data_IF_132439385012
#
_entry.id   IF_132439385012
#
_cell.length_a   1.000
_cell.length_b   1.000
_cell.length_c   1.000
_cell.angle_alpha   90.00
_cell.angle_beta   90.00
_cell.angle_gamma   90.00
#
_symmetry.space_group_name_H-M   'P 1'
#
loop_
_entity.id
_entity.type
_entity.pdbx_description
1 polymer ?
#
# COMPACT_ATOMS: atom_id res chain seq x y z
N UNK A 1 15.67 34.19 6.07
CA UNK A 1 15.22 33.12 6.99
C UNK A 1 17.10 33.11 7.70
N UNK A 2 17.42 33.31 9.12
CA UNK A 2 18.44 32.92 9.51
C UNK A 2 18.43 31.56 10.76
N UNK A 3 19.32 30.71 10.51
CA UNK A 3 18.99 29.78 11.57
C UNK A 3 20.07 29.55 12.84
N UNK A 4 20.16 29.67 13.75
CA UNK A 4 21.33 29.80 15.11
C UNK A 4 21.29 28.56 15.72
N UNK A 5 21.92 27.64 15.57
CA UNK A 5 22.12 26.36 16.21
C UNK A 5 23.35 26.71 17.32
N UNK A 6 22.81 26.25 18.77
CA UNK A 6 23.11 26.13 20.08
C UNK A 6 23.23 24.47 20.03
N UNK A 7 24.50 24.59 20.71
CA UNK A 7 24.98 22.88 21.31
C UNK A 7 25.69 22.88 22.39
N UNK A 8 25.42 22.76 23.72
CA UNK A 8 26.16 22.34 25.20
C UNK A 8 25.50 21.18 25.19
N UNK A 9 26.61 20.40 26.23
CA UNK A 9 26.60 19.66 26.89
C UNK A 9 24.92 19.18 27.29
N UNK A 10 23.64 18.16 26.99
CA UNK A 10 22.91 17.45 27.21
C UNK A 10 21.86 19.17 26.72
N UNK A 11 22.09 19.99 26.34
CA UNK A 11 21.12 20.89 25.19
C UNK A 11 21.45 20.97 23.73
N UNK A 12 20.37 20.69 22.45
CA UNK A 12 21.05 21.17 21.46
C UNK A 12 19.47 22.03 20.89
N UNK A 13 19.69 23.19 20.70
CA UNK A 13 18.29 23.85 20.07
C UNK A 13 18.70 24.56 18.61
N UNK A 14 18.18 24.55 18.10
CA UNK A 14 17.49 25.25 16.81
C UNK A 14 17.09 26.27 16.66
N UNK A 15 17.32 28.09 16.37
CA UNK A 15 16.53 28.39 16.57
C UNK A 15 16.31 29.19 15.51
N UNK A 16 14.73 29.61 14.11
CA UNK A 16 14.96 29.62 13.12
C UNK A 16 14.23 31.14 13.67
N UNK A 17 14.96 32.17 12.42
CA UNK A 17 14.25 33.45 12.61
C UNK A 17 14.32 34.15 11.20
N UNK A 18 13.25 34.29 10.86
CA UNK A 18 12.89 34.90 9.87
C UNK A 18 12.11 36.33 9.72
N UNK A 19 11.68 37.03 8.96
CA UNK A 19 11.24 38.11 8.27
C UNK A 19 9.63 37.19 7.89
N UNK A 20 9.07 36.35 7.15
CA UNK A 20 8.38 35.66 6.31
C UNK A 20 6.70 35.73 7.53
N UNK A 21 6.04 35.93 7.03
CA UNK A 21 4.45 35.89 7.77
C UNK A 21 4.93 34.24 8.13
N UNK A 22 3.42 33.89 9.49
CA UNK A 22 3.61 32.83 9.62
C UNK A 22 2.41 32.18 8.64
N UNK A 23 1.67 33.07 7.91
CA UNK A 23 1.31 32.19 6.96
C UNK A 23 2.31 31.82 5.35
N UNK A 24 2.88 32.74 4.97
CA UNK A 24 4.06 32.15 4.27
C UNK A 24 5.08 31.31 4.73
N UNK A 25 5.30 31.22 6.33
CA UNK A 25 5.81 29.52 6.63
C UNK A 25 5.06 28.63 6.84
N UNK A 26 3.76 28.48 6.60
CA UNK A 26 2.76 27.40 6.80
C UNK A 26 2.95 26.99 4.98
N UNK A 27 3.42 28.00 4.48
CA UNK A 27 2.61 27.67 2.94
C UNK A 27 3.93 26.88 2.68
N UNK A 28 4.85 27.23 2.96
CA UNK A 28 6.37 26.57 2.54
C UNK A 28 6.79 25.56 3.48
N UNK A 29 6.35 25.40 4.49
CA UNK A 29 6.22 23.94 5.26
C UNK A 29 5.48 22.44 4.15
N UNK A 30 4.37 23.24 4.13
CA UNK A 30 3.60 22.51 3.26
C UNK A 30 3.85 21.89 1.63
N UNK A 31 4.64 22.71 1.07
CA UNK A 31 5.43 22.93 0.02
C UNK A 31 6.74 22.08 0.04
N UNK A 32 7.17 22.08 0.82
CA UNK A 32 8.18 21.26 1.12
C UNK A 32 8.16 19.94 1.53
N UNK A 33 6.84 19.67 2.50
CA UNK A 33 6.34 18.09 2.76
C UNK A 33 5.81 17.71 1.66
N UNK A 34 5.00 18.22 0.60
CA UNK A 34 4.71 17.49 -0.47
C UNK A 34 5.46 17.45 -1.83
N UNK A 35 6.44 17.80 -1.84
CA UNK A 35 8.04 17.04 -2.44
C UNK A 35 8.15 16.09 -1.96
N UNK A 36 8.19 15.54 -0.99
CA UNK A 36 9.27 14.47 -0.26
C UNK A 36 8.04 13.14 0.49
N UNK A 37 6.68 13.49 1.06
CA UNK A 37 5.41 12.87 0.49
C UNK A 37 4.70 12.35 0.45
N UNK A 38 4.36 11.36 -0.13
CA UNK A 38 2.90 11.00 -0.73
C UNK A 38 1.94 11.63 0.48
N UNK A 39 0.68 12.35 -0.11
CA UNK A 39 -0.09 13.60 0.00
C UNK A 39 -1.22 13.02 -0.88
N UNK A 40 -2.51 13.26 -0.14
CA UNK A 40 -3.84 13.25 -0.64
C UNK A 40 -4.55 14.45 -0.85
N UNK A 41 -5.21 14.71 -1.97
CA UNK A 41 -6.24 15.83 -1.88
C UNK A 41 -7.58 15.81 -2.46
N UNK A 42 -8.22 16.14 -1.62
CA UNK A 42 -9.82 15.77 -2.13
C UNK A 42 -10.50 16.20 -0.85
N UNK A 43 -11.69 15.68 -0.30
CA UNK A 43 -12.34 14.60 -1.44
C UNK A 43 -12.98 15.26 -2.50
N UNK A 44 -13.16 15.17 -3.71
CA UNK A 44 -13.60 14.95 -4.80
C UNK A 44 -14.90 14.34 -4.69
N UNK A 45 -15.69 15.13 -6.11
CA UNK A 45 -17.05 14.30 -5.90
C UNK A 45 -17.41 13.18 -6.28
N UNK A 46 -16.73 12.25 -7.27
CA UNK A 46 -17.22 11.01 -7.58
C UNK A 46 -15.65 10.40 -8.31
N UNK A 47 -15.55 9.04 -8.61
CA UNK A 47 -14.06 8.60 -9.06
C UNK A 47 -13.66 9.32 -10.26
N UNK A 48 -14.63 9.37 -11.43
CA UNK A 48 -14.55 10.20 -12.39
C UNK A 48 -13.85 11.71 -12.48
N UNK A 49 -14.27 12.27 -11.14
CA UNK A 49 -13.19 13.67 -11.20
C UNK A 49 -12.28 13.48 -10.28
N UNK A 50 -11.65 12.76 -9.62
CA UNK A 50 -10.48 12.50 -9.33
C UNK A 50 -9.57 11.89 -10.09
N UNK A 51 -9.95 11.43 -11.21
CA UNK A 51 -9.19 10.15 -12.19
C UNK A 51 -9.03 11.32 -13.03
N UNK A 52 -10.03 12.07 -13.69
CA UNK A 52 -9.33 13.75 -14.37
C UNK A 52 -8.89 14.69 -13.87
N UNK A 53 -8.08 14.67 -12.49
CA UNK A 53 -7.15 15.36 -11.65
C UNK A 53 -5.73 14.55 -11.03
N UNK A 54 -5.74 13.20 -11.89
CA UNK A 54 -4.70 12.28 -11.72
C UNK A 54 -4.36 12.51 -13.19
N UNK A 55 -2.69 11.70 -12.84
CA UNK A 55 -2.49 11.51 -14.18
C UNK A 55 -2.48 9.95 -14.50
N UNK A 56 -2.59 8.96 -13.54
CA UNK A 56 -3.52 7.67 -13.89
C UNK A 56 -2.25 6.69 -13.69
N UNK A 57 -2.24 5.18 -13.64
CA UNK A 57 -1.23 4.23 -13.59
C UNK A 57 -0.74 3.74 -14.50
N UNK A 58 -1.31 4.18 -16.26
CA UNK A 58 -0.91 3.90 -17.63
C UNK A 58 0.56 4.24 -17.98
N UNK A 59 1.15 5.24 -16.97
CA UNK A 59 2.55 5.63 -17.58
C UNK A 59 3.59 4.72 -17.75
N UNK A 60 4.33 4.16 -18.85
CA UNK A 60 5.02 3.17 -19.03
C UNK A 60 6.12 3.66 -18.54
N UNK A 61 6.54 4.77 -17.74
CA UNK A 61 7.58 4.82 -16.60
C UNK A 61 7.73 4.36 -15.78
N UNK A 62 6.29 3.87 -14.86
CA UNK A 62 6.18 3.00 -13.78
C UNK A 62 6.63 1.71 -14.47
N UNK A 63 5.96 0.77 -15.08
CA UNK A 63 6.19 -0.31 -15.34
C UNK A 63 8.00 -0.13 -15.52
N UNK A 64 8.83 0.40 -16.15
CA UNK A 64 10.09 0.56 -16.33
C UNK A 64 11.13 0.65 -15.09
N UNK A 65 10.97 1.71 -14.28
CA UNK A 65 11.07 1.56 -13.03
C UNK A 65 10.87 0.32 -12.03
N UNK A 66 9.81 -0.26 -11.95
CA UNK A 66 9.69 -1.54 -11.32
C UNK A 66 10.29 -2.54 -11.57
N UNK A 67 10.09 -3.20 -13.67
CA UNK A 67 11.00 -3.72 -13.52
C UNK A 67 12.61 -3.00 -13.37
N UNK A 68 13.06 -1.96 -13.57
CA UNK A 68 14.72 -2.42 -12.84
C UNK A 68 14.75 -2.26 -11.18
N UNK A 69 13.84 -2.00 -10.67
CA UNK A 69 13.79 -2.38 -9.36
C UNK A 69 13.67 -3.93 -8.97
N UNK A 70 12.88 -4.72 -9.43
CA UNK A 70 12.66 -6.32 -9.34
C UNK A 70 14.00 -6.69 -9.46
N UNK A 71 14.44 -6.45 -10.92
CA UNK A 71 15.57 -7.07 -11.39
C UNK A 71 16.65 -6.18 -10.05
N UNK A 72 17.08 -4.90 -9.69
CA UNK A 72 17.90 -5.87 -8.07
C UNK A 72 17.83 -6.60 -7.28
N UNK A 73 16.24 -6.97 -7.11
CA UNK A 73 15.94 -8.11 -5.88
C UNK A 73 16.76 -9.45 -6.97
N UNK A 74 16.19 -9.09 -7.80
CA UNK A 74 16.36 -11.26 -8.50
C UNK A 74 17.92 -10.80 -8.81
N UNK A 75 18.79 -10.26 -8.96
CA UNK A 75 19.95 -9.85 -8.75
C UNK A 75 21.05 -9.99 -7.71
N UNK A 76 20.36 -9.68 -6.73
CA UNK A 76 20.40 -9.61 -5.49
C UNK A 76 21.37 -8.52 -4.86
N UNK A 77 21.06 -7.51 -6.01
CA UNK A 77 21.43 -6.19 -5.72
C UNK A 77 20.78 -5.06 -4.54
N UNK A 78 19.42 -5.84 -4.33
CA UNK A 78 18.53 -5.39 -3.53
C UNK A 78 18.04 -6.43 -2.34
N UNK A 79 17.96 -5.93 -1.41
CA UNK A 79 16.55 -7.30 -0.48
C UNK A 79 15.72 -7.34 -1.08
N UNK A 80 15.01 -6.43 -1.26
CA UNK A 80 13.34 -6.33 -1.46
C UNK A 80 13.58 -4.85 -2.20
N UNK A 81 12.20 -4.66 -2.89
CA UNK A 81 11.82 -3.14 -3.22
C UNK A 81 10.27 -2.63 -2.55
N UNK A 82 10.08 -1.74 -2.48
CA UNK A 82 8.09 -1.72 -2.41
C UNK A 82 7.69 -0.01 -2.79
N UNK A 83 6.98 0.24 -3.83
CA UNK A 83 6.61 1.12 -4.90
C UNK A 83 8.09 1.36 -5.50
N UNK A 84 8.60 0.06 -6.22
CA UNK A 84 9.36 0.26 -7.32
C UNK A 84 11.06 0.79 -6.04
N UNK A 85 10.84 1.53 -4.85
CA UNK A 85 12.24 1.77 -4.13
C UNK A 85 12.84 1.02 -3.73
N UNK A 86 14.28 0.62 -3.77
CA UNK A 86 14.78 -0.54 -3.49
C UNK A 86 15.38 -0.29 -2.15
N UNK A 87 15.67 -1.39 -1.70
CA UNK A 87 15.49 -1.27 0.14
C UNK A 87 16.72 -2.94 -0.02
N UNK A 88 18.38 -2.39 0.55
CA UNK A 88 19.42 -2.80 0.48
C UNK A 88 19.49 -3.96 2.08
N UNK A 89 18.70 -3.45 3.27
CA UNK A 89 18.79 -4.06 4.37
C UNK A 89 16.95 -4.73 4.34
N UNK A 90 17.40 -5.78 4.49
CA UNK A 90 15.79 -6.59 4.58
C UNK A 90 14.80 -6.20 5.78
N UNK A 91 14.00 -6.29 5.16
CA UNK A 91 12.58 -6.09 6.22
C UNK A 91 11.40 -6.60 5.99
N UNK A 92 10.38 -7.41 7.15
CA UNK A 92 9.30 -8.33 5.93
C UNK A 92 8.43 -7.08 6.93
N UNK A 93 7.28 -7.39 5.98
CA UNK A 93 5.63 -7.07 6.49
C UNK A 93 5.07 -8.56 7.56
N UNK A 94 5.64 -8.03 8.55
CA UNK A 94 5.66 -8.89 9.69
C UNK A 94 4.17 -9.36 9.79
N UNK A 95 2.98 -8.61 9.58
CA UNK A 95 1.68 -8.82 9.63
C UNK A 95 1.21 -9.61 8.30
N UNK A 96 1.72 -9.79 7.55
CA UNK A 96 1.81 -10.27 6.44
C UNK A 96 1.96 -11.18 6.45
N UNK A 97 3.87 -11.58 7.18
CA UNK A 97 4.06 -12.59 6.85
C UNK A 97 3.63 -13.78 8.17
N UNK A 98 3.25 -13.32 9.37
CA UNK A 98 2.45 -13.94 9.90
C UNK A 98 1.40 -14.86 9.43
N UNK A 99 0.65 -14.22 9.05
CA UNK A 99 -0.63 -14.80 8.31
C UNK A 99 -0.36 -15.83 6.77
N UNK A 100 0.18 -15.07 6.22
CA UNK A 100 0.95 -16.10 5.43
C UNK A 100 1.51 -17.19 6.00
N UNK A 101 2.16 -17.81 6.95
CA UNK A 101 2.67 -18.24 7.79
C UNK A 101 1.85 -19.74 8.40
N UNK A 102 0.95 -18.91 8.99
CA UNK A 102 -0.97 -19.19 9.42
C UNK A 102 -1.49 -20.06 8.48
N UNK A 103 -1.72 -19.79 7.33
CA UNK A 103 -2.45 -19.96 6.08
C UNK A 103 -1.44 -21.77 6.00
N UNK A 104 -0.06 -21.44 5.67
CA UNK A 104 0.95 -22.82 5.10
C UNK A 104 0.56 -23.58 6.23
N UNK A 105 0.47 -23.25 7.74
CA UNK A 105 0.75 -24.25 9.19
C UNK A 105 -1.03 -24.97 8.97
N UNK A 106 -1.92 -24.19 8.17
CA UNK A 106 -3.06 -24.81 8.35
C UNK A 106 -3.66 -25.47 6.64
N UNK A 107 -2.65 -25.56 6.25
CA UNK A 107 -2.40 -26.39 4.55
C UNK A 107 -1.15 -27.52 4.13
N UNK A 108 -1.18 -28.38 5.14
CA UNK A 108 0.44 -28.95 5.11
C UNK A 108 1.47 -28.87 4.62
N UNK A 109 1.74 -27.24 5.40
CA UNK A 109 2.87 -26.21 4.86
C UNK A 109 2.90 -26.03 3.46
N UNK A 110 1.82 -26.09 2.83
CA UNK A 110 1.78 -25.78 1.58
C UNK A 110 1.28 -24.41 1.34
N UNK A 111 1.75 -22.91 0.15
CA UNK A 111 1.34 -22.22 0.73
C UNK A 111 0.64 -21.84 -0.97
N UNK A 112 0.03 -21.53 -1.68
CA UNK A 112 -0.49 -21.07 -3.00
C UNK A 112 -1.30 -19.70 -3.05
N UNK A 113 -0.53 -18.71 -3.62
CA UNK A 113 -1.31 -17.52 -3.47
C UNK A 113 -1.63 -17.08 -4.77
N UNK A 114 -2.93 -16.62 -4.85
CA UNK A 114 -3.05 -15.63 -6.06
C UNK A 114 -2.95 -13.59 -5.06
N UNK A 115 -1.82 -13.38 -5.54
CA UNK A 115 -1.72 -12.44 -5.63
C UNK A 115 -2.40 -10.94 -6.65
N UNK A 116 -3.42 -10.30 -6.03
CA UNK A 116 -4.46 -9.55 -6.62
C UNK A 116 -3.79 -7.91 -6.91
N UNK A 117 -2.94 -7.41 -8.16
CA UNK A 117 -1.85 -6.02 -7.88
C UNK A 117 -0.40 -6.04 -7.23
N UNK A 118 -0.17 -7.83 -7.23
CA UNK A 118 1.04 -7.72 -7.01
C UNK A 118 2.23 -7.17 -7.66
N UNK A 119 1.88 -6.49 -8.45
CA UNK A 119 3.27 -5.91 -9.67
C UNK A 119 3.81 -6.75 -9.85
N UNK A 120 5.13 -7.23 -10.26
CA UNK A 120 6.24 -8.04 -10.79
C UNK A 120 6.63 -8.69 -9.63
N UNK A 121 5.81 -9.43 -8.41
CA UNK A 121 5.78 -9.92 -7.34
C UNK A 121 6.74 -9.57 -6.34
N UNK A 122 6.18 -8.35 -5.77
CA UNK A 122 6.83 -7.68 -4.88
C UNK A 122 6.46 -8.50 -3.46
N UNK A 123 5.67 -8.62 -3.26
CA UNK A 123 5.74 -9.53 -1.72
C UNK A 123 6.25 -10.64 -1.66
N UNK A 124 5.75 -11.65 -3.19
CA UNK A 124 7.03 -12.66 -3.34
C UNK A 124 8.04 -12.50 -3.14
N UNK A 125 8.70 -11.63 -3.75
CA UNK A 125 10.53 -11.46 -3.49
C UNK A 125 10.41 -11.01 -1.77
N UNK A 126 10.13 -9.94 -1.66
CA UNK A 126 10.09 -9.62 0.12
C UNK A 126 10.16 -10.78 1.09
N UNK A 127 8.95 -11.77 1.15
CA UNK A 127 9.28 -12.86 1.85
C UNK A 127 9.79 -14.47 1.35
N UNK A 128 9.41 -14.35 0.33
CA UNK A 128 10.46 -15.88 -0.01
C UNK A 128 11.32 -16.62 0.20
N UNK A 129 12.07 -15.62 1.06
CA UNK A 129 13.82 -16.58 1.85
C UNK A 129 12.90 -16.97 3.06
N UNK A 130 11.88 -16.28 3.65
CA UNK A 130 11.38 -16.60 4.98
C UNK A 130 10.31 -17.80 4.63
N UNK A 131 9.44 -18.06 3.64
CA UNK A 131 8.82 -18.91 3.51
C UNK A 131 9.50 -20.10 1.98
N UNK A 132 10.86 -20.51 2.32
CA UNK A 132 11.77 -21.51 1.20
C UNK A 132 11.73 -22.31 2.12
N UNK A 133 11.12 -23.05 3.60
CA UNK A 133 11.09 -23.83 3.88
C UNK A 133 9.66 -25.04 3.86
N UNK A 134 8.67 -23.77 3.35
CA UNK A 134 7.19 -24.90 2.69
C UNK A 134 7.58 -26.23 2.05
N UNK A 135 6.22 -26.78 2.49
CA UNK A 135 6.37 -28.11 1.41
C UNK A 135 6.42 -27.67 -0.37
N UNK A 136 5.60 -26.24 -0.37
CA UNK A 136 5.17 -26.29 -1.34
C UNK A 136 5.17 -24.26 -1.42
N UNK A 137 5.19 -23.80 -2.39
CA UNK A 137 5.24 -22.40 -2.62
C UNK A 137 4.97 -22.37 -4.05
N UNK A 138 3.81 -21.43 -4.30
CA UNK A 138 3.09 -21.34 -5.38
C UNK A 138 2.56 -19.64 -5.59
N UNK A 139 3.14 -18.97 -6.06
CA UNK A 139 2.18 -17.58 -6.16
C UNK A 139 2.03 -17.51 -7.64
N UNK A 140 0.83 -16.64 -7.92
CA UNK A 140 0.33 -16.52 -8.84
C UNK A 140 0.10 -14.66 -8.91
N UNK A 141 0.76 -13.43 -9.66
CA UNK A 141 0.63 -11.85 -9.53
C UNK A 141 -0.16 -11.98 -10.76
N UNK A 142 -1.78 -11.53 -10.00
CA UNK A 142 -2.52 -11.14 -11.29
C UNK A 142 -2.56 -9.46 -11.56
N UNK A 143 -2.63 -8.92 -12.71
CA UNK A 143 -1.61 -8.12 -12.79
C UNK A 143 -2.40 -7.77 -14.59
N UNK A 144 -2.29 -6.35 -15.05
CA UNK A 144 -2.51 -5.41 -15.71
C UNK A 144 -1.49 -6.49 -16.99
N UNK A 145 -1.90 -6.72 -18.45
CA UNK A 145 -1.17 -7.55 -19.25
C UNK A 145 0.10 -7.02 -19.69
N UNK A 146 0.47 -5.60 -19.47
CA UNK A 146 1.65 -5.41 -19.60
C UNK A 146 2.60 -5.31 -18.73
N UNK A 147 2.41 -5.65 -17.67
CA UNK A 147 3.15 -6.29 -16.30
C UNK A 147 2.97 -7.65 -16.58
N UNK A 148 1.51 -8.61 -16.57
CA UNK A 148 1.99 -9.89 -16.74
C UNK A 148 2.75 -10.36 -18.17
N UNK A 149 3.11 -9.85 -19.15
CA UNK A 149 3.55 -9.64 -20.65
C UNK A 149 5.19 -9.85 -19.86
N UNK A 150 5.67 -8.80 -18.81
CA UNK A 150 7.10 -8.04 -18.93
C UNK A 150 7.24 -9.30 -17.71
N UNK A 151 6.70 -9.57 -16.07
CA UNK A 151 6.77 -10.67 -15.66
C UNK A 151 7.19 -11.81 -15.99
N UNK A 152 6.35 -12.26 -16.63
CA UNK A 152 6.32 -13.76 -17.77
C UNK A 152 7.56 -13.72 -18.31
N UNK A 153 8.04 -12.76 -18.96
CA UNK A 153 9.40 -12.59 -19.96
C UNK A 153 10.76 -12.73 -18.83
N UNK A 154 10.72 -11.88 -17.43
CA UNK A 154 11.98 -12.00 -17.06
C UNK A 154 11.87 -12.06 -15.39
N UNK A 155 10.62 -13.06 -15.17
CA UNK A 155 10.56 -13.16 -13.75
C UNK A 155 9.74 -14.39 -12.99
N UNK A 156 9.31 -14.99 -14.05
CA UNK A 156 8.24 -16.30 -14.22
C UNK A 156 9.67 -17.43 -13.92
N UNK A 157 8.86 -18.51 -12.88
CA UNK A 157 9.57 -19.22 -12.12
C UNK A 157 9.02 -20.86 -11.77
N UNK A 158 9.58 -21.91 -11.44
CA UNK A 158 8.62 -23.12 -10.78
C UNK A 158 7.74 -22.67 -9.85
N UNK A 159 8.09 -21.15 -9.32
CA UNK A 159 6.85 -20.71 -7.56
C UNK A 159 6.29 -19.41 -7.78
N UNK A 160 6.71 -18.40 -9.05
CA UNK A 160 5.98 -17.22 -9.19
C UNK A 160 5.82 -17.35 -10.82
N UNK A 161 4.44 -16.99 -11.05
CA UNK A 161 3.76 -17.12 -11.96
C UNK A 161 2.97 -15.62 -11.97
N UNK A 162 2.06 -15.63 -13.94
CA UNK A 162 1.58 -13.93 -13.63
C UNK A 162 0.13 -14.59 -14.65
N UNK A 163 -0.77 -13.45 -14.36
CA UNK A 163 -1.92 -14.31 -14.73
C UNK A 163 -2.48 -12.53 -15.21
N UNK A 164 -3.26 -12.22 -15.97
CA UNK A 164 -3.98 -11.24 -16.13
C UNK A 164 -5.49 -11.11 -16.03
N UNK A 165 -6.11 -12.68 -15.41
CA UNK A 165 -7.94 -12.79 -15.07
C UNK A 165 -7.32 -13.33 -13.70
N UNK A 166 -8.04 -12.85 -12.94
CA UNK A 166 -8.03 -13.09 -11.49
C UNK A 166 -8.71 -14.79 -11.32
N UNK A 167 -10.13 -14.89 -12.44
CA UNK A 167 -10.47 -15.83 -12.89
C UNK A 167 -10.02 -16.98 -12.68
N UNK A 168 -9.07 -17.10 -14.30
CA UNK A 168 -8.01 -18.15 -14.43
C UNK A 168 -7.35 -18.16 -13.28
N UNK A 169 -6.70 -17.56 -12.64
CA UNK A 169 -5.15 -17.47 -11.71
C UNK A 169 -5.93 -18.60 -10.56
N UNK A 170 -7.37 -18.11 -10.17
CA UNK A 170 -8.07 -19.07 -8.78
C UNK A 170 -7.80 -20.21 -9.75
N UNK A 171 -8.58 -20.60 -10.64
CA UNK A 171 -8.71 -22.45 -11.06
C UNK A 171 -7.59 -22.72 -11.33
N UNK A 172 -6.23 -22.53 -11.76
CA UNK A 172 -5.20 -22.85 -12.18
C UNK A 172 -4.56 -22.93 -10.72
N UNK A 173 -3.68 -22.26 -10.15
CA UNK A 173 -3.60 -22.22 -8.58
C UNK A 173 -4.25 -22.68 -7.44
N UNK A 174 -5.39 -22.48 -7.42
CA UNK A 174 -6.51 -22.58 -6.16
C UNK A 174 -5.79 -22.81 -5.32
N UNK A 175 -5.70 -21.09 -4.73
CA UNK A 175 -5.02 -20.41 -4.01
C UNK A 175 -5.75 -21.03 -2.68
N UNK A 176 -4.92 -21.23 -1.73
CA UNK A 176 -5.36 -21.19 -0.09
C UNK A 176 -5.89 -19.86 0.45
N UNK A 177 -5.12 -19.29 -0.13
CA UNK A 177 -5.10 -17.38 0.38
C UNK A 177 -5.05 -16.68 -0.85
N UNK A 178 -5.59 -15.18 -1.27
CA UNK A 178 -5.98 -14.22 -1.91
C UNK A 178 -5.36 -13.57 -0.81
N UNK A 179 -4.56 -12.37 -1.64
CA UNK A 179 -3.70 -11.42 -0.98
C UNK A 179 -4.23 -9.89 -1.86
N UNK A 180 -4.54 -8.84 -1.10
CA UNK A 180 -4.60 -7.75 -1.46
C UNK A 180 -4.33 -6.25 -1.09
N UNK A 181 -3.14 -6.35 -1.53
CA UNK A 181 -2.18 -5.54 -0.84
C UNK A 181 -2.06 -4.19 -1.63
N UNK A 182 -2.67 -3.27 -1.14
CA UNK A 182 -2.76 -1.61 -1.39
C UNK A 182 -3.11 -1.76 -3.33
N UNK A 183 -4.28 -2.74 -3.38
CA UNK A 183 -4.92 -2.62 -4.67
C UNK A 183 -6.32 -1.88 -4.59
N UNK A 184 -7.09 -2.16 -3.57
CA UNK A 184 -8.84 -2.37 -3.48
C UNK A 184 -9.06 -0.73 -4.28
N UNK A 185 -8.19 -0.11 -3.37
CA UNK A 185 -8.44 1.20 -3.26
C UNK A 185 -8.16 2.24 -4.70
N UNK A 186 -7.44 1.37 -5.59
CA UNK A 186 -7.18 2.26 -6.70
C UNK A 186 -8.40 1.46 -8.01
N UNK A 187 -9.40 0.67 -7.51
CA UNK A 187 -10.42 0.18 -8.23
C UNK A 187 -11.43 1.22 -8.57
N UNK A 188 -11.80 1.56 -9.93
CA UNK A 188 -13.44 2.32 -10.09
C UNK A 188 -14.08 1.49 -9.02
N UNK A 189 -14.40 0.54 -9.31
CA UNK A 189 -15.67 -0.17 -8.57
C UNK A 189 -15.06 -1.16 -7.46
N UNK A 190 -14.18 -0.63 -5.99
CA UNK A 190 -13.88 -1.07 -4.98
C UNK A 190 -14.57 -2.87 -4.62
N UNK A 191 -16.02 -2.29 -4.02
CA UNK A 191 -16.74 -3.07 -3.33
C UNK A 191 -17.36 -4.35 -4.35
N UNK A 192 -17.22 -3.94 -5.96
CA UNK A 192 -17.55 -4.87 -6.69
C UNK A 192 -16.79 -5.83 -7.13
N UNK A 193 -15.50 -5.77 -7.10
CA UNK A 193 -14.02 -6.41 -7.23
C UNK A 193 -14.26 -7.39 -6.02
N UNK A 194 -14.44 -6.77 -4.85
CA UNK A 194 -14.10 -7.21 -3.09
C UNK A 194 -15.31 -8.73 -3.23
N UNK A 195 -16.48 -7.87 -4.11
CA UNK A 195 -17.89 -9.39 -3.71
C UNK A 195 -17.55 -10.23 -4.73
N UNK A 196 -17.21 -9.71 -6.01
CA UNK A 196 -16.57 -10.90 -6.90
C UNK A 196 -15.98 -11.72 -6.23
N UNK A 197 -14.57 -11.23 -5.59
CA UNK A 197 -13.92 -12.39 -5.28
C UNK A 197 -14.12 -12.94 -3.96
N UNK A 198 -15.39 -12.54 -2.99
CA UNK A 198 -15.66 -12.78 -1.86
C UNK A 198 -16.59 -14.18 -2.45
N UNK A 199 -17.01 -14.15 -3.42
CA UNK A 199 -18.43 -15.16 -3.73
C UNK A 199 -17.87 -16.41 -4.11
N UNK A 200 -16.74 -16.29 -4.24
CA UNK A 200 -15.58 -17.75 -4.86
C UNK A 200 -15.01 -18.54 -3.61
N UNK A 201 -15.66 -18.17 -2.19
CA UNK A 201 -15.84 -18.96 -1.20
C UNK A 201 -13.91 -19.49 -1.03
N UNK A 202 -13.01 -18.70 -1.55
CA UNK A 202 -11.44 -19.18 -1.05
C UNK A 202 -11.39 -19.31 0.25
N UNK A 203 -10.33 -20.24 1.22
CA UNK A 203 -10.54 -20.33 2.03
C UNK A 203 -10.37 -18.99 3.18
N UNK A 204 -9.15 -18.51 2.49
CA UNK A 204 -8.17 -17.38 3.55
C UNK A 204 -8.50 -16.20 2.48
N UNK A 205 -8.75 -15.04 2.92
CA UNK A 205 -8.26 -13.66 2.80
C UNK A 205 -7.57 -12.73 2.99
N UNK A 206 -6.21 -12.55 2.76
CA UNK A 206 -5.03 -11.03 3.54
C UNK A 206 -5.54 -10.07 2.81
N UNK A 207 -6.34 -8.61 3.53
CA UNK A 207 -6.54 -7.77 2.96
C UNK A 207 -4.89 -6.34 3.45
N UNK A 208 -4.49 -5.73 2.62
CA UNK A 208 -3.66 -5.12 3.39
C UNK A 208 -3.12 -3.64 2.77
N UNK A 209 -2.72 -2.78 3.84
CA UNK A 209 -2.82 -1.63 3.27
C UNK A 209 -3.61 -1.06 2.14
N UNK A 210 -5.28 -1.20 2.63
CA UNK A 210 -6.27 -0.56 2.34
C UNK A 210 -6.74 0.87 3.19
N UNK A 211 -6.72 1.66 2.31
CA UNK A 211 -6.95 3.20 2.77
C UNK A 211 -8.42 2.98 3.17
N UNK A 212 -9.08 2.84 4.29
CA UNK A 212 -10.36 2.66 4.85
C UNK A 212 -10.37 3.33 6.22
N UNK A 213 -11.94 4.00 6.82
CA UNK A 213 -12.00 4.45 7.60
C UNK A 213 -13.29 3.60 8.57
N UNK A 214 -13.47 3.84 9.41
CA UNK A 214 -15.12 2.99 10.24
C UNK A 214 -15.70 4.45 10.27
N UNK A 215 -15.31 6.03 10.30
CA UNK A 215 -16.43 7.26 10.82
C UNK A 215 -16.39 7.86 9.12
N UNK A 216 -16.22 7.22 7.91
CA UNK A 216 -16.57 8.09 6.95
C UNK A 216 -17.52 7.42 5.74
N UNK A 217 -18.22 7.80 4.62
CA UNK A 217 -18.25 7.13 3.61
C UNK A 217 -17.65 6.89 2.76
N UNK A 218 -17.52 6.00 1.37
CA UNK A 218 -16.44 6.38 0.81
C UNK A 218 -16.61 7.41 -0.08
N UNK A 219 -15.34 7.56 -0.16
CA UNK A 219 -14.78 9.71 -0.85
C UNK A 219 -13.89 9.25 -1.58
N UNK A 220 -13.62 10.03 -2.87
CA UNK A 220 -12.86 9.45 -3.50
C UNK A 220 -11.62 11.17 -3.27
N UNK A 221 -10.41 10.64 -3.54
CA UNK A 221 -9.27 11.40 -2.93
C UNK A 221 -8.65 11.54 -4.60
N UNK A 222 -7.38 12.26 -4.78
CA UNK A 222 -6.18 11.96 -5.48
C UNK A 222 -4.74 11.81 -4.78
N UNK A 223 -4.16 10.60 -4.91
CA UNK A 223 -2.77 10.30 -4.34
C UNK A 223 -1.74 10.99 -4.91
N UNK A 224 -0.69 11.75 -4.89
CA UNK A 224 0.64 12.10 -5.10
C UNK A 224 1.26 11.26 -4.63
N UNK A 225 2.24 11.09 -5.54
CA UNK A 225 3.46 10.54 -5.28
C UNK A 225 4.54 11.30 -5.61
N UNK A 226 5.42 11.49 -4.13
CA UNK A 226 6.57 12.38 -4.56
C UNK A 226 8.03 11.79 -5.77
N UNK A 227 8.39 12.94 -6.63
CA UNK A 227 9.24 12.51 -7.42
C UNK A 227 10.71 11.34 -6.93
N UNK A 228 10.91 11.03 -5.75
CA UNK A 228 11.97 10.24 -5.88
C UNK A 228 11.60 8.68 -5.61
N UNK A 229 9.82 8.84 -5.54
CA UNK A 229 9.49 7.49 -5.66
C UNK A 229 8.97 7.20 -7.13
N UNK A 230 8.40 8.28 -7.54
CA UNK A 230 8.26 8.61 -8.52
C UNK A 230 7.04 9.49 -9.38
N UNK A 231 6.83 10.49 -9.82
CA UNK A 231 6.23 11.32 -10.19
C UNK A 231 4.78 11.08 -10.75
N UNK A 232 3.98 10.98 -9.92
CA UNK A 232 2.92 10.10 -10.66
C UNK A 232 1.54 10.58 -9.57
N UNK A 233 0.64 10.68 -10.20
CA UNK A 233 -0.77 10.53 -9.25
C UNK A 233 -1.75 9.91 -9.81
N UNK A 234 -2.98 9.37 -8.72
CA UNK A 234 -3.58 8.48 -8.75
C UNK A 234 -5.14 9.18 -8.42
N UNK A 235 -6.07 8.70 -9.11
CA UNK A 235 -7.52 8.43 -8.04
C UNK A 235 -6.99 7.29 -7.25
N UNK A 236 -7.78 7.46 -5.78
CA UNK A 236 -7.85 6.27 -4.84
C UNK A 236 -9.23 6.75 -3.84
N UNK A 237 -9.39 5.81 -3.02
CA UNK A 237 -10.69 5.93 -2.72
C UNK A 237 -10.44 5.65 -0.86
N UNK A 238 -11.00 6.38 -0.18
CA UNK A 238 -10.86 6.37 1.18
C UNK A 238 -11.86 5.51 1.51
N UNK A 239 -12.24 4.35 1.99
CA UNK A 239 -13.53 3.77 1.84
C UNK A 239 -13.50 3.43 3.51
N UNK A 240 -15.10 3.19 3.36
CA UNK A 240 -15.93 3.02 4.50
C UNK A 240 -15.64 1.15 4.91
N UNK A 241 -14.69 1.14 6.15
CA UNK A 241 -14.63 0.00 6.43
C UNK A 241 -15.63 -0.91 6.97
N UNK A 242 -16.56 -0.29 7.44
CA UNK A 242 -17.83 -1.07 7.74
C UNK A 242 -18.31 -1.47 6.84
N UNK A 243 -18.73 -1.34 5.80
CA UNK A 243 -19.66 -1.15 4.46
C UNK A 243 -18.78 -2.65 3.80
N UNK A 244 -16.96 -2.75 4.11
CA UNK A 244 -16.30 -3.52 3.50
C UNK A 244 -16.79 -4.78 4.67
N UNK A 245 -16.36 -4.86 5.99
CA UNK A 245 -16.74 -5.47 6.95
C UNK A 245 -18.55 -6.42 6.59
N UNK A 246 -19.24 -5.85 6.57
CA UNK A 246 -20.32 -6.16 6.01
C UNK A 246 -20.45 -6.77 4.86
N UNK A 247 -19.78 -6.47 3.83
CA UNK A 247 -19.36 -7.37 2.58
C UNK A 247 -18.63 -8.52 3.16
N UNK A 248 -18.03 -8.79 3.78
CA UNK A 248 -17.49 -9.76 4.75
C UNK A 248 -18.03 -10.74 4.84
N UNK A 249 -18.94 -10.46 6.07
CA UNK A 249 -19.78 -11.47 7.05
C UNK A 249 -20.97 -11.69 6.30
N UNK A 250 -21.71 -11.04 4.75
CA UNK A 250 -22.87 -11.26 4.41
C UNK A 250 -22.18 -12.19 3.21
N UNK A 251 -20.86 -12.35 3.20
CA UNK A 251 -20.41 -13.46 2.27
C UNK A 251 -19.86 -14.73 3.34
N UNK A 252 -19.79 -15.15 4.64
CA UNK A 252 -19.90 -15.95 5.47
C UNK A 252 -18.12 -16.13 5.67
N UNK A 253 -17.58 -14.96 5.35
CA UNK A 253 -16.02 -14.59 6.25
C UNK A 253 -16.09 -14.22 7.52
N UNK A 254 -15.18 -14.99 8.59
CA UNK A 254 -15.15 -14.04 9.78
C UNK A 254 -13.85 -13.41 9.59
N UNK A 255 -13.79 -12.04 10.27
CA UNK A 255 -12.53 -11.34 10.54
C UNK A 255 -11.86 -12.00 11.40
N UNK A 256 -11.13 -12.31 11.43
CA UNK A 256 -9.68 -13.04 12.67
C UNK A 256 -9.18 -12.22 13.19
N UNK A 257 -8.34 -11.40 12.26
CA UNK A 257 -7.53 -10.31 12.74
C UNK A 257 -7.59 -8.65 12.16
N UNK A 258 -7.55 -7.57 12.69
CA UNK A 258 -7.84 -6.39 12.20
C UNK A 258 -6.60 -5.38 12.86
N UNK A 259 -5.79 -5.49 11.85
CA UNK A 259 -3.72 -5.14 12.37
C UNK A 259 -3.33 -3.52 11.11
N UNK A 260 -2.61 -3.05 11.89
CA UNK A 260 -2.11 -2.04 10.93
C UNK A 260 -1.10 -2.23 10.18
N UNK A 261 -1.20 -1.78 9.09
CA UNK A 261 0.48 -2.30 8.00
C UNK A 261 1.55 -2.08 8.08
N UNK A 262 2.51 -2.22 7.87
CA UNK A 262 4.14 -2.19 8.29
C UNK A 262 4.04 -1.14 7.92
N UNK A 263 4.76 0.57 8.12
CA UNK A 263 5.23 1.62 7.51
C UNK A 263 5.08 1.69 5.74
N UNK A 264 3.82 2.96 5.86
CA UNK A 264 3.78 3.70 4.93
C UNK A 264 4.76 4.80 4.64
N UNK A 265 4.99 5.02 2.95
CA UNK A 265 6.04 5.91 2.52
C UNK A 265 5.13 7.19 3.32
N UNK A 266 4.01 7.41 3.73
CA UNK A 266 3.42 8.77 3.97
C UNK A 266 3.20 9.22 5.26
N UNK A 267 3.61 10.16 5.31
CA UNK A 267 3.36 11.53 6.58
C UNK A 267 1.88 11.88 6.38
N UNK A 268 1.06 12.58 7.25
CA UNK A 268 -0.06 13.17 7.31
C UNK A 268 -0.27 14.64 7.19
N UNK A 269 0.43 15.03 8.32
CA UNK A 269 1.19 16.33 8.41
C UNK A 269 2.80 16.41 8.78
N UNK A 270 3.53 17.55 8.13
CA UNK A 270 4.75 17.81 8.85
C UNK A 270 5.00 17.96 9.80
N UNK A 271 5.73 17.49 10.54
CA UNK A 271 6.44 17.47 11.72
C UNK A 271 6.51 19.11 12.13
N UNK A 272 7.33 19.95 11.55
CA UNK A 272 7.19 21.12 11.65
C UNK A 272 5.85 22.61 12.26
N UNK A 273 4.47 21.79 10.83
CA UNK A 273 3.32 22.88 11.59
C UNK A 273 2.91 22.10 13.25
N UNK A 274 3.49 20.76 13.61
CA UNK A 274 2.66 20.99 14.93
C UNK A 274 3.71 21.40 15.85
N UNK A 275 4.61 21.75 15.46
CA UNK A 275 5.67 22.47 16.59
C UNK A 275 5.33 24.02 16.47
N UNK A 276 5.20 24.72 14.88
CA UNK A 276 4.22 26.42 14.66
C UNK A 276 3.03 25.85 15.79
N UNK A 277 1.83 24.84 15.82
CA UNK A 277 0.87 24.96 16.63
C UNK A 277 1.17 24.93 18.44
N UNK A 278 2.04 24.08 18.10
CA UNK A 278 2.55 24.30 20.11
C UNK A 278 3.44 25.02 20.57
N UNK A 279 3.93 26.41 19.63
CA UNK A 279 4.25 27.67 19.77
C UNK A 279 3.03 28.62 19.82
N UNK A 280 2.17 28.11 19.90
CA UNK A 280 0.53 29.40 19.72
C UNK A 280 0.66 29.90 18.24
N UNK A 281 1.80 29.42 17.66
CA UNK A 281 1.65 30.68 16.16
C UNK A 281 0.11 29.84 15.59
N UNK A 282 -0.88 30.26 15.22
CA UNK A 282 -2.41 30.42 14.62
C UNK A 282 -2.03 29.90 13.00
N UNK A 283 -1.81 28.75 12.95
CA UNK A 283 -1.87 27.53 12.15
C UNK A 283 -3.55 27.04 11.42
N UNK A 284 -3.77 26.80 10.17
CA UNK A 284 -5.45 26.09 9.65
C UNK A 284 -4.93 25.06 10.44
N UNK A 285 -6.33 24.41 11.35
CA UNK A 285 -6.27 22.94 11.37
C UNK A 285 -6.12 22.35 10.12
N UNK A 286 -4.74 21.55 10.22
CA UNK A 286 -5.10 20.30 9.46
C UNK A 286 -6.42 19.37 10.38
N UNK A 287 -7.22 18.87 9.02
CA UNK A 287 -7.99 18.16 9.44
C UNK A 287 -7.64 16.70 10.39
N UNK A 288 -8.12 16.28 11.65
CA UNK A 288 -7.60 15.18 12.07
C UNK A 288 -6.81 14.73 12.04
N UNK A 289 -5.86 14.75 12.64
CA UNK A 289 -4.09 14.03 12.80
C UNK A 289 -4.61 12.26 12.78
N UNK A 290 -4.01 12.16 12.20
CA UNK A 290 -3.82 10.31 12.14
C UNK A 290 -2.72 10.13 11.00
N UNK A 291 -2.30 8.55 11.42
CA UNK A 291 -1.64 8.14 9.94
C UNK A 291 -2.31 7.85 9.02
N UNK A 292 -1.78 7.83 8.18
CA UNK A 292 -3.05 7.43 6.91
C UNK A 292 -3.51 6.55 7.42
N UNK A 293 -5.10 6.17 7.09
CA UNK A 293 -6.24 5.37 7.04
C UNK A 293 -5.65 4.00 6.62
N UNK A 294 -4.49 3.17 6.68
CA UNK A 294 -4.38 1.82 6.06
C UNK A 294 -5.41 1.00 7.29
N UNK A 295 -5.45 -0.02 6.76
CA UNK A 295 -5.79 -1.19 7.63
C UNK A 295 -5.66 -2.27 7.15
N UNK A 296 -5.58 -3.70 7.49
CA UNK A 296 -5.29 -4.57 7.45
C UNK A 296 -6.44 -5.41 7.84
N UNK A 297 -6.65 -6.82 7.02
CA UNK A 297 -8.18 -8.08 7.78
C UNK A 297 -7.23 -9.01 7.26
N UNK A 298 -7.18 -9.89 8.73
CA UNK A 298 -7.24 -11.29 7.89
C UNK A 298 -8.61 -12.02 8.12
N UNK A 299 -9.23 -12.29 7.04
CA UNK A 299 -10.27 -13.18 6.91
C UNK A 299 -10.65 -14.77 6.73
N UNK A 300 -11.34 -15.73 6.89
CA UNK A 300 -11.50 -17.11 7.07
C UNK A 300 -12.90 -17.39 6.24
N UNK A 301 -13.15 -17.95 5.30
CA UNK A 301 -14.36 -18.43 5.30
C UNK A 301 -14.97 -19.97 6.22
N UNK A 302 -16.07 -19.08 6.68
CA UNK A 302 -16.54 -19.86 7.48
C UNK A 302 -17.17 -21.70 7.13
N UNK A 303 -17.04 -22.57 6.88
CA UNK A 303 -17.62 -23.53 7.05
C UNK A 303 -19.01 -24.15 7.72
N UNK A 304 -20.34 -23.96 6.10
CA UNK A 304 -21.47 -23.99 6.56
C UNK A 304 -21.77 -25.33 6.41
#
# INVERSE_FOLDING_TARGET
>A
MRLISFSLPGLHCLLEVTRDSPQARQQDIWSEFRRHNVYFDGPHNDWRSAMAASEGYDAPAILAKALDATRAVVQGRASYERDTVIFTERSYSHPVLAWLLYVASRSDLRLRVVDFGGALGSSYFQHRSALAHLSELNWCVVEQPHFVSAGRAEFEDGGLSFSDSLGEAIDRVRPNVVLLSGVLQYLEHPHKYLEDLLSRGIKFILVDKTTAQFDMADAPFVQHVPAWIYSASYPVWFLNAHEMQASFAKHDYEVVDRFQPAGTFGLVTPPPLQELKRWGIGVTPAPQQHEWPYVGWFLEKLEI
#
